data_IF_045138322506
#
_entry.id   IF_045138322506
#
_cell.length_a   1.000
_cell.length_b   1.000
_cell.length_c   1.000
_cell.angle_alpha   90.00
_cell.angle_beta   90.00
_cell.angle_gamma   90.00
#
_symmetry.space_group_name_H-M   'P 1'
#
loop_
_entity.id
_entity.type
_entity.pdbx_description
1 polymer ?
#
# COMPACT_ATOMS: atom_id res chain seq x y z
N UNK A 1 50.80 3.69 55.32
CA UNK A 1 51.60 2.04 55.55
C UNK A 1 51.31 1.18 54.44
N UNK A 2 52.40 1.58 53.62
CA UNK A 2 53.18 0.73 52.84
C UNK A 2 52.47 -0.44 52.09
N UNK A 3 52.94 0.10 50.77
CA UNK A 3 54.06 -1.52 49.98
C UNK A 3 53.73 -2.56 49.74
N UNK A 4 53.77 -3.09 48.56
CA UNK A 4 54.70 -3.27 47.68
C UNK A 4 55.19 -4.11 46.23
N UNK A 5 54.66 -3.55 44.87
CA UNK A 5 55.58 -4.39 43.81
C UNK A 5 55.47 -6.14 44.35
N UNK A 6 55.75 -6.67 42.99
CA UNK A 6 56.61 -6.93 42.01
C UNK A 6 56.36 -7.65 40.59
N UNK A 7 57.20 -6.90 39.67
CA UNK A 7 57.12 -8.29 38.59
C UNK A 7 57.41 -9.22 38.57
N UNK A 8 57.31 -9.94 37.48
CA UNK A 8 58.82 -10.82 36.89
C UNK A 8 57.92 -11.22 35.32
N UNK A 9 58.55 -10.54 34.14
CA UNK A 9 58.75 -11.60 32.82
C UNK A 9 59.66 -12.71 33.18
N UNK A 10 59.18 -13.69 31.72
CA UNK A 10 60.24 -14.34 31.67
C UNK A 10 59.96 -14.88 30.15
N UNK A 11 60.78 -15.00 29.73
CA UNK A 11 60.93 -14.57 28.15
C UNK A 11 61.73 -16.14 27.74
N UNK A 12 60.89 -17.32 26.65
CA UNK A 12 62.00 -18.14 26.04
C UNK A 12 61.69 -18.56 24.68
N UNK A 13 62.53 -17.84 23.58
CA UNK A 13 62.72 -18.55 22.59
C UNK A 13 62.80 -20.67 22.33
N UNK A 14 62.56 -20.80 21.11
CA UNK A 14 62.86 -21.51 20.13
C UNK A 14 62.54 -22.11 19.26
N UNK A 15 63.40 -21.43 17.57
CA UNK A 15 63.86 -21.50 16.98
C UNK A 15 63.55 -23.10 16.01
N UNK A 16 63.49 -22.79 14.87
CA UNK A 16 63.65 -23.04 12.93
C UNK A 16 64.24 -24.47 13.29
N UNK A 17 64.43 -24.89 12.31
CA UNK A 17 64.03 -24.94 10.63
C UNK A 17 64.07 -25.61 9.88
N UNK A 18 63.44 -25.34 8.33
CA UNK A 18 64.20 -26.53 7.45
C UNK A 18 64.46 -25.79 6.03
N UNK A 19 65.28 -25.37 5.60
CA UNK A 19 66.01 -24.81 4.41
C UNK A 19 65.35 -25.72 2.74
N UNK A 20 65.11 -24.94 1.81
CA UNK A 20 65.20 -25.06 0.59
C UNK A 20 65.99 -26.41 -0.17
N UNK A 21 65.59 -26.70 -1.51
CA UNK A 21 66.30 -25.91 -2.53
C UNK A 21 65.98 -25.42 -4.20
N UNK A 22 66.25 -24.15 -3.86
CA UNK A 22 66.02 -23.55 -5.57
C UNK A 22 66.25 -24.28 -6.55
N UNK A 23 65.81 -24.71 -7.48
CA UNK A 23 66.28 -25.07 -9.01
C UNK A 23 65.72 -24.00 -9.91
N UNK A 24 66.54 -22.74 -10.78
CA UNK A 24 66.52 -21.94 -11.82
C UNK A 24 66.23 -22.91 -12.87
N UNK A 25 65.22 -22.57 -13.88
CA UNK A 25 65.22 -22.92 -15.12
C UNK A 25 64.71 -21.76 -16.22
N UNK A 26 65.56 -21.14 -16.72
CA UNK A 26 64.86 -20.13 -17.48
C UNK A 26 64.16 -20.80 -18.62
N UNK A 27 63.12 -20.33 -19.18
CA UNK A 27 62.51 -20.84 -20.45
C UNK A 27 61.85 -19.09 -20.88
N UNK A 28 62.04 -19.35 -22.13
CA UNK A 28 61.94 -18.56 -22.81
C UNK A 28 60.26 -17.39 -23.34
N UNK A 29 60.36 -16.59 -23.63
CA UNK A 29 58.99 -15.41 -23.92
C UNK A 29 58.29 -16.41 -25.18
N UNK A 30 57.02 -16.61 -25.41
CA UNK A 30 56.33 -16.90 -26.43
C UNK A 30 54.83 -16.24 -26.21
N UNK A 31 55.00 -15.29 -26.40
CA UNK A 31 53.05 -14.69 -25.81
C UNK A 31 52.99 -15.42 -27.05
N UNK A 32 51.13 -15.79 -26.98
CA UNK A 32 50.36 -15.64 -27.50
C UNK A 32 48.98 -14.29 -27.01
N UNK A 33 48.83 -13.52 -27.61
CA UNK A 33 47.63 -12.49 -27.16
C UNK A 33 46.63 -13.42 -27.52
N UNK A 34 46.10 -13.36 -26.05
CA UNK A 34 44.65 -13.63 -25.75
C UNK A 34 44.12 -12.54 -25.61
N UNK A 35 42.96 -11.76 -26.20
CA UNK A 35 42.10 -10.91 -25.66
C UNK A 35 40.83 -11.07 -24.75
N UNK A 36 41.52 -10.88 -23.36
CA UNK A 36 40.37 -11.19 -22.58
C UNK A 36 39.11 -9.90 -23.22
N UNK A 37 38.30 -10.66 -23.65
CA UNK A 37 36.69 -9.25 -24.07
C UNK A 37 36.46 -9.91 -22.71
N UNK A 38 36.75 -8.78 -21.84
CA UNK A 38 35.65 -8.45 -20.53
C UNK A 38 34.48 -8.83 -21.19
N UNK A 39 33.87 -9.30 -20.84
CA UNK A 39 32.14 -10.04 -21.14
C UNK A 39 31.93 -8.98 -19.85
N UNK A 40 31.21 -8.01 -20.03
CA UNK A 40 30.14 -6.67 -19.12
C UNK A 40 29.05 -7.39 -19.60
N UNK A 41 28.91 -8.36 -18.44
CA UNK A 41 27.25 -8.94 -18.70
C UNK A 41 26.69 -7.73 -17.78
N UNK A 42 26.05 -6.81 -18.41
CA UNK A 42 25.52 -5.39 -17.39
C UNK A 42 24.43 -6.44 -17.27
N UNK A 43 23.96 -6.92 -16.15
CA UNK A 43 23.04 -7.60 -15.39
C UNK A 43 21.97 -7.01 -15.82
N UNK A 44 21.42 -6.85 -16.64
CA UNK A 44 19.92 -5.82 -17.19
C UNK A 44 19.02 -6.07 -16.14
N UNK A 45 18.57 -5.20 -15.08
CA UNK A 45 17.52 -5.06 -14.39
C UNK A 45 15.99 -5.49 -15.19
N UNK A 46 15.40 -6.40 -14.30
CA UNK A 46 14.08 -7.12 -14.94
C UNK A 46 13.13 -5.78 -15.17
N UNK A 47 12.83 -5.93 -16.20
CA UNK A 47 10.93 -5.18 -16.30
C UNK A 47 10.33 -5.18 -15.39
N UNK A 48 9.00 -4.49 -15.14
CA UNK A 48 8.09 -4.59 -14.21
C UNK A 48 7.22 -5.67 -14.97
N UNK A 49 6.76 -6.03 -16.01
CA UNK A 49 6.68 -6.91 -16.53
C UNK A 49 6.70 -8.49 -16.53
N UNK A 50 8.34 -8.35 -16.66
CA UNK A 50 9.15 -9.96 -16.03
C UNK A 50 9.35 -9.95 -14.68
N UNK A 51 8.71 -9.19 -14.04
CA UNK A 51 8.44 -9.48 -12.33
C UNK A 51 7.07 -9.07 -11.49
N UNK A 52 5.69 -9.41 -12.64
CA UNK A 52 4.42 -9.51 -13.10
C UNK A 52 3.92 -8.10 -12.74
N UNK A 53 4.55 -7.12 -12.69
CA UNK A 53 3.96 -5.83 -12.54
C UNK A 53 3.42 -5.02 -13.67
N UNK A 54 2.23 -4.55 -13.81
CA UNK A 54 1.39 -4.32 -15.09
C UNK A 54 1.50 -2.79 -14.81
N UNK A 55 2.18 -2.23 -15.95
CA UNK A 55 1.84 -0.33 -15.63
C UNK A 55 0.35 -0.12 -16.40
N UNK A 56 0.02 0.84 -15.42
CA UNK A 56 -1.79 0.69 -15.99
C UNK A 56 -1.63 2.48 -16.27
N UNK A 57 -1.78 2.90 -17.39
CA UNK A 57 -2.31 4.18 -17.99
C UNK A 57 -3.57 3.97 -18.44
N UNK A 58 -3.84 5.52 -19.02
CA UNK A 58 -5.48 5.92 -19.29
C UNK A 58 -5.47 4.95 -20.52
N UNK A 59 -4.91 4.29 -21.63
CA UNK A 59 -5.21 3.40 -22.72
C UNK A 59 -5.64 2.08 -22.37
N UNK A 60 -5.12 1.81 -21.14
CA UNK A 60 -5.33 -0.03 -20.71
C UNK A 60 -6.45 0.33 -19.39
N UNK A 61 -6.39 1.41 -18.72
CA UNK A 61 -6.57 1.30 -17.92
C UNK A 61 -8.22 0.67 -17.25
N UNK A 62 -9.22 0.83 -17.99
CA UNK A 62 -10.63 -0.21 -18.03
C UNK A 62 -10.32 -1.14 -18.64
N UNK A 63 -9.56 -1.86 -18.80
CA UNK A 63 -9.05 -3.60 -18.82
C UNK A 63 -8.89 -3.69 -18.09
N UNK A 64 -7.37 -3.41 -17.55
CA UNK A 64 -6.77 -3.35 -16.30
C UNK A 64 -7.63 -3.63 -14.92
N UNK A 65 -8.49 -2.68 -14.58
CA UNK A 65 -9.01 -2.90 -13.48
C UNK A 65 -10.48 -3.50 -13.51
N UNK A 66 -10.66 -3.88 -14.46
CA UNK A 66 -12.01 -5.04 -14.86
C UNK A 66 -11.39 -6.42 -14.17
N UNK A 67 -10.13 -6.79 -14.93
CA UNK A 67 -9.10 -8.14 -14.76
C UNK A 67 -9.13 -8.23 -13.43
N UNK A 68 -8.22 -6.99 -12.50
CA UNK A 68 -7.90 -6.83 -11.34
C UNK A 68 -8.89 -7.33 -10.62
N UNK A 69 -10.33 -6.91 -10.70
CA UNK A 69 -11.66 -7.17 -9.82
C UNK A 69 -12.40 -8.54 -10.11
N UNK A 70 -12.06 -9.19 -11.32
CA UNK A 70 -12.25 -10.54 -11.63
C UNK A 70 -11.51 -11.43 -10.85
N UNK A 71 -10.08 -11.12 -10.18
CA UNK A 71 -9.13 -11.54 -9.34
C UNK A 71 -9.45 -12.42 -7.90
N UNK A 72 -10.49 -11.03 -7.63
CA UNK A 72 -10.65 -10.91 -5.85
C UNK A 72 -11.53 -12.16 -5.00
N UNK A 73 -12.01 -13.19 -6.06
CA UNK A 73 -12.75 -13.87 -5.64
C UNK A 73 -11.70 -14.87 -4.69
N UNK A 74 -10.71 -15.35 -5.56
CA UNK A 74 -9.44 -15.88 -5.29
C UNK A 74 -8.28 -15.14 -4.39
N UNK A 75 -8.31 -13.90 -4.54
CA UNK A 75 -7.33 -13.09 -4.23
C UNK A 75 -7.97 -11.68 -3.34
N UNK A 76 -7.78 -12.13 -2.22
CA UNK A 76 -8.79 -10.91 -1.73
C UNK A 76 -8.24 -10.08 -0.54
N UNK A 77 -6.43 -10.46 -0.56
CA UNK A 77 -5.88 -9.50 -0.04
C UNK A 77 -4.85 -8.94 -0.63
N UNK A 78 -5.03 -7.09 -0.16
CA UNK A 78 -3.99 -6.03 -1.13
C UNK A 78 -3.60 -5.37 -0.49
N UNK A 79 -2.22 -6.01 -1.00
CA UNK A 79 -0.96 -4.62 -0.22
C UNK A 79 -1.18 -3.71 -1.29
N UNK A 80 -0.76 -2.25 -0.63
CA UNK A 80 -0.95 -1.03 -1.38
C UNK A 80 -0.06 -0.35 -0.69
N UNK A 81 0.41 0.80 -1.55
CA UNK A 81 1.43 1.92 -1.55
C UNK A 81 1.25 3.11 -2.78
N UNK A 82 1.06 4.17 -2.23
CA UNK A 82 1.08 5.20 -2.91
C UNK A 82 2.30 6.30 -3.03
N UNK A 83 2.64 6.52 -4.63
CA UNK A 83 3.29 8.34 -4.68
C UNK A 83 2.63 9.41 -4.80
N UNK A 84 3.02 10.40 -3.82
CA UNK A 84 2.37 11.17 -3.82
C UNK A 84 3.20 12.46 -3.72
N UNK A 85 3.32 13.73 -4.02
CA UNK A 85 4.07 15.42 -4.46
C UNK A 85 4.84 15.79 -3.15
N UNK A 86 4.86 14.71 -2.03
CA UNK A 86 5.41 15.29 -0.74
C UNK A 86 4.49 15.71 -0.01
N UNK A 87 4.95 16.67 1.42
CA UNK A 87 4.29 17.25 2.58
C UNK A 87 4.65 18.73 2.29
N UNK A 88 3.86 19.68 1.59
CA UNK A 88 3.69 20.89 0.95
C UNK A 88 3.41 22.04 2.50
N UNK A 89 2.30 21.29 3.09
CA UNK A 89 1.51 22.36 4.31
C UNK A 89 1.95 21.87 5.63
N UNK A 90 2.64 22.78 5.95
CA UNK A 90 2.36 22.38 7.82
C UNK A 90 1.73 22.89 8.95
N UNK A 91 1.69 22.33 10.09
CA UNK A 91 0.04 22.56 10.93
C UNK A 91 1.61 23.38 12.00
N UNK A 92 1.20 24.63 12.23
CA UNK A 92 1.72 25.18 13.18
C UNK A 92 1.84 24.71 14.74
N UNK A 93 0.93 24.71 15.30
CA UNK A 93 -0.34 24.23 16.58
C UNK A 93 0.31 22.72 16.79
N UNK A 94 0.98 22.35 17.46
CA UNK A 94 0.71 20.84 18.17
C UNK A 94 -0.66 20.52 18.95
N UNK A 95 -1.50 20.55 18.86
CA UNK A 95 -3.15 19.92 18.99
C UNK A 95 -3.25 18.54 18.80
N UNK A 96 -3.75 17.88 19.66
CA UNK A 96 -4.06 16.04 19.96
C UNK A 96 -4.41 15.66 18.22
N UNK A 97 -4.59 16.39 17.86
CA UNK A 97 -5.50 16.25 16.45
C UNK A 97 -4.16 16.71 15.25
N UNK A 98 -3.06 17.12 15.79
CA UNK A 98 -1.74 17.40 14.47
C UNK A 98 -1.57 16.67 13.69
N UNK A 99 -1.39 15.84 13.86
CA UNK A 99 -1.35 14.64 12.61
C UNK A 99 -2.19 14.23 11.16
N UNK A 100 -3.30 14.61 12.06
CA UNK A 100 -4.54 14.33 11.31
C UNK A 100 -4.73 15.44 10.45
N UNK A 101 -4.96 16.86 11.03
CA UNK A 101 -4.50 18.33 10.31
C UNK A 101 -4.00 18.23 9.16
N UNK A 102 -2.83 18.05 9.30
CA UNK A 102 -1.39 17.92 8.67
C UNK A 102 -1.50 17.01 7.69
N UNK A 103 -2.33 15.77 7.78
CA UNK A 103 -2.56 15.06 6.23
C UNK A 103 -4.05 15.56 5.89
N UNK A 104 -4.73 16.11 6.38
CA UNK A 104 -5.93 16.65 5.36
C UNK A 104 -5.49 17.92 4.74
N UNK A 105 -4.75 18.37 5.10
CA UNK A 105 -4.42 19.78 5.09
C UNK A 105 -3.42 19.79 3.32
N UNK A 106 -2.38 18.59 3.36
CA UNK A 106 -1.94 18.20 2.05
C UNK A 106 -3.04 17.37 1.45
N UNK A 107 -3.59 16.44 1.44
CA UNK A 107 -4.35 15.44 0.79
C UNK A 107 -5.45 16.54 0.22
N UNK A 108 -6.18 17.03 0.93
CA UNK A 108 -7.36 18.02 0.21
C UNK A 108 -6.40 19.08 -1.16
N UNK A 109 -4.93 19.31 -0.92
CA UNK A 109 -4.57 19.76 -1.83
C UNK A 109 -3.51 19.94 -2.88
N UNK A 110 -3.27 18.38 -3.01
CA UNK A 110 -1.96 17.70 -3.47
C UNK A 110 -2.85 16.80 -3.79
N UNK A 111 -2.28 16.02 -5.19
CA UNK A 111 -3.23 15.05 -5.75
C UNK A 111 -2.04 13.75 -5.74
N UNK A 112 -2.56 12.72 -5.91
CA UNK A 112 -1.83 11.37 -6.15
C UNK A 112 -0.94 11.11 -7.20
N UNK A 113 -0.28 10.67 -7.00
CA UNK A 113 0.93 10.67 -8.73
C UNK A 113 0.74 8.99 -8.59
N UNK A 114 0.90 7.94 -8.13
CA UNK A 114 0.88 6.83 -8.25
C UNK A 114 0.25 6.04 -7.06
N UNK A 115 -0.15 5.22 -7.83
CA UNK A 115 -1.20 3.69 -7.13
C UNK A 115 -0.55 2.00 -7.12
N UNK A 116 0.05 1.63 -6.45
CA UNK A 116 0.58 0.33 -6.45
C UNK A 116 -0.63 -0.91 -5.40
N UNK A 117 -1.53 -1.59 -6.43
CA UNK A 117 -2.12 -2.59 -5.80
C UNK A 117 -1.41 -3.79 -5.98
N UNK A 118 -0.93 -5.18 -5.04
CA UNK A 118 -0.46 -5.99 -5.04
C UNK A 118 -1.46 -7.49 -4.96
N UNK A 119 -2.32 -8.04 -5.52
CA UNK A 119 -2.79 -9.15 -4.86
C UNK A 119 -2.75 -10.57 -4.36
N UNK A 120 -2.83 -11.11 -2.77
CA UNK A 120 -2.67 -12.36 -2.56
C UNK A 120 -3.89 -13.43 -2.46
N UNK A 121 -3.92 -14.53 -2.31
CA UNK A 121 -5.15 -15.04 -1.47
C UNK A 121 -4.46 -14.37 0.28
N UNK A 122 -5.53 -15.37 1.28
CA UNK A 122 -4.74 -15.72 2.67
C UNK A 122 -3.76 -16.72 3.15
N UNK A 123 -3.35 -16.79 1.84
CA UNK A 123 -1.83 -17.67 2.66
C UNK A 123 -0.57 -16.85 2.04
N UNK A 124 -1.10 -15.90 1.22
CA UNK A 124 0.19 -14.67 1.02
C UNK A 124 0.80 -15.12 -0.71
N UNK A 125 -0.26 -16.18 -1.29
CA UNK A 125 0.02 -16.73 -2.65
C UNK A 125 0.03 -15.59 -3.87
N UNK A 126 0.74 -15.51 -4.85
CA UNK A 126 0.22 -14.73 -5.70
C UNK A 126 -0.86 -15.45 -7.05
N UNK A 127 -1.60 -14.39 -8.06
CA UNK A 127 -2.39 -14.87 -8.74
C UNK A 127 -0.96 -14.64 -10.29
N UNK A 128 -1.19 -15.78 -10.94
CA UNK A 128 -0.11 -15.75 -11.80
C UNK A 128 -0.99 -15.34 -13.76
N UNK A 129 -0.28 -15.01 -14.51
CA UNK A 129 0.82 -14.41 -14.44
C UNK A 129 1.61 -13.03 -13.78
N UNK A 130 0.62 -12.26 -13.54
CA UNK A 130 0.04 -11.12 -13.05
C UNK A 130 -0.28 -11.12 -11.54
N UNK A 131 0.22 -10.02 -11.07
CA UNK A 131 -0.30 -9.98 -9.75
C UNK A 131 -0.20 -8.61 -8.71
N UNK A 132 0.37 -8.10 -9.32
CA UNK A 132 1.04 -6.67 -9.36
C UNK A 132 0.33 -5.01 -9.84
N UNK A 133 -0.45 -4.49 -10.27
CA UNK A 133 -0.92 -3.47 -10.95
C UNK A 133 -0.70 -1.98 -9.94
N UNK A 134 0.53 -1.24 -11.58
CA UNK A 134 0.78 -0.01 -10.75
C UNK A 134 -0.19 1.32 -11.77
N UNK A 135 -0.87 1.88 -11.09
CA UNK A 135 -1.92 2.79 -11.67
C UNK A 135 -1.14 3.91 -11.91
N UNK A 136 -0.61 4.69 -12.71
CA UNK A 136 -0.38 6.01 -13.10
C UNK A 136 -1.10 6.68 -13.55
N UNK A 137 -1.36 7.78 -12.30
CA UNK A 137 -2.52 9.13 -12.65
C UNK A 137 -1.62 10.62 -13.09
N UNK A 138 -2.79 10.90 -13.43
CA UNK A 138 -2.30 12.41 -14.56
C UNK A 138 -1.99 13.45 -13.16
N UNK A 139 -0.80 13.80 -13.81
CA UNK A 139 0.45 14.45 -13.15
C UNK A 139 1.07 15.56 -14.08
N UNK A 140 0.56 17.32 -13.83
CA UNK A 140 0.68 18.07 -14.67
C UNK A 140 1.65 18.89 -13.06
N UNK A 141 3.08 19.06 -13.29
CA UNK A 141 4.11 19.90 -12.64
C UNK A 141 3.73 21.31 -13.12
N UNK A 142 3.33 21.70 -13.89
CA UNK A 142 3.00 23.07 -14.53
C UNK A 142 2.14 23.95 -13.51
N UNK A 143 0.86 23.16 -13.26
CA UNK A 143 0.02 23.65 -12.58
C UNK A 143 -0.47 22.72 -11.23
N UNK A 144 0.19 21.54 -10.64
CA UNK A 144 -0.19 21.29 -9.49
C UNK A 144 1.04 21.33 -8.31
N UNK A 145 0.32 21.73 -7.24
CA UNK A 145 1.35 22.07 -6.01
C UNK A 145 2.01 20.42 -5.60
N UNK A 146 2.96 20.88 -5.68
CA UNK A 146 4.57 19.60 -5.15
C UNK A 146 5.35 20.20 -4.20
N UNK A 147 6.59 19.12 -3.40
CA UNK A 147 7.42 19.25 -3.07
C UNK A 147 8.72 19.42 -4.18
N UNK A 148 9.60 20.19 -4.16
CA UNK A 148 10.37 19.80 -5.06
C UNK A 148 11.65 18.69 -4.81
N UNK A 149 11.85 18.39 -3.76
CA UNK A 149 12.91 17.39 -3.22
C UNK A 149 12.25 15.93 -3.06
N UNK A 150 11.13 16.01 -3.32
CA UNK A 150 9.90 14.80 -3.15
C UNK A 150 9.96 14.25 -4.70
N UNK A 151 9.47 15.34 -5.64
CA UNK A 151 9.35 15.09 -7.25
C UNK A 151 10.94 14.61 -7.59
N UNK A 152 11.92 15.78 -7.09
CA UNK A 152 13.21 14.90 -7.53
C UNK A 152 13.40 13.47 -7.37
N UNK A 153 13.39 13.19 -6.14
CA UNK A 153 13.33 11.46 -5.56
C UNK A 153 12.57 10.90 -6.44
N UNK A 154 10.96 10.71 -6.86
CA UNK A 154 10.48 10.36 -7.76
C UNK A 154 10.94 10.04 -9.04
N UNK A 155 11.61 11.42 -9.56
CA UNK A 155 12.20 11.35 -10.55
C UNK A 155 13.66 10.11 -10.81
N UNK A 156 14.46 10.29 -10.02
CA UNK A 156 15.55 9.37 -9.49
C UNK A 156 15.26 8.18 -9.85
N UNK A 157 13.71 7.42 -9.29
CA UNK A 157 13.20 6.37 -9.09
C UNK A 157 12.34 5.42 -9.87
N UNK A 158 12.26 6.65 -11.60
CA UNK A 158 12.33 6.22 -12.38
C UNK A 158 10.48 6.86 -13.01
N UNK A 159 9.85 7.65 -12.25
CA UNK A 159 8.76 8.16 -13.04
C UNK A 159 8.86 9.55 -13.55
N UNK A 160 8.05 9.18 -14.59
CA UNK A 160 7.89 9.79 -15.85
C UNK A 160 7.24 10.49 -15.76
N UNK A 161 7.01 11.80 -15.49
CA UNK A 161 6.40 13.11 -15.34
C UNK A 161 5.57 13.55 -16.58
N UNK A 162 6.24 13.45 -17.38
CA UNK A 162 5.89 13.66 -18.85
C UNK A 162 5.26 13.09 -19.35
N UNK A 163 5.24 11.59 -19.29
CA UNK A 163 4.18 10.39 -19.50
C UNK A 163 2.76 10.99 -18.95
N UNK A 164 2.85 10.88 -17.01
CA UNK A 164 2.57 11.14 -15.99
C UNK A 164 0.93 12.13 -17.17
N UNK A 165 1.82 13.30 -17.52
CA UNK A 165 0.96 14.41 -17.93
C UNK A 165 0.29 13.83 -18.83
N UNK A 166 0.93 13.27 -20.16
CA UNK A 166 0.08 12.64 -21.43
C UNK A 166 -0.98 11.86 -21.52
N UNK A 167 -0.44 10.35 -20.34
CA UNK A 167 -1.11 9.47 -20.58
C UNK A 167 -1.95 9.37 -19.25
N UNK A 168 -1.09 9.82 -18.18
CA UNK A 168 -1.39 9.47 -17.09
C UNK A 168 -3.05 9.38 -16.89
N UNK A 169 -3.57 8.69 -15.78
CA UNK A 169 -4.92 8.36 -15.53
C UNK A 169 -5.83 9.16 -15.07
N UNK A 170 -6.77 9.77 -15.76
CA UNK A 170 -8.02 10.75 -14.83
C UNK A 170 -8.31 10.81 -13.54
N UNK A 171 -8.09 11.63 -12.89
CA UNK A 171 -8.33 11.15 -11.11
C UNK A 171 -10.48 11.22 -11.23
N UNK A 172 -10.72 11.48 -11.91
CA UNK A 172 -12.43 11.50 -11.88
C UNK A 172 -12.35 10.01 -12.28
N UNK A 173 -12.22 9.69 -13.99
CA UNK A 173 -11.94 8.55 -14.74
C UNK A 173 -11.55 7.25 -13.15
N UNK A 174 -10.83 7.66 -12.64
CA UNK A 174 -9.85 6.33 -11.67
C UNK A 174 -11.01 5.98 -10.54
N UNK A 175 -11.46 7.28 -9.78
CA UNK A 175 -12.53 7.02 -8.71
C UNK A 175 -13.48 6.60 -9.28
N UNK A 176 -14.14 6.54 -10.55
CA UNK A 176 -15.55 6.50 -10.91
C UNK A 176 -15.24 4.72 -11.47
N UNK A 177 -14.14 3.96 -12.14
CA UNK A 177 -13.74 2.86 -12.10
C UNK A 177 -13.63 2.15 -10.98
N UNK A 178 -12.75 2.66 -9.98
CA UNK A 178 -12.47 2.06 -8.52
C UNK A 178 -13.66 2.06 -7.99
N UNK A 179 -14.95 2.76 -7.75
CA UNK A 179 -16.10 2.65 -7.23
C UNK A 179 -16.52 0.77 -7.28
N UNK A 180 -17.13 0.83 -8.78
CA UNK A 180 -17.29 -0.10 -9.49
C UNK A 180 -16.49 -1.57 -9.63
N UNK A 181 -15.36 -1.13 -9.06
CA UNK A 181 -14.15 -2.37 -9.37
C UNK A 181 -14.24 -3.68 -8.42
N UNK A 182 -15.35 -3.53 -7.17
CA UNK A 182 -15.31 -4.57 -6.12
C UNK A 182 -14.28 -4.30 -5.27
N UNK A 183 -13.38 -3.55 -5.48
CA UNK A 183 -11.92 -3.29 -4.42
C UNK A 183 -12.52 -2.86 -3.20
N UNK A 184 -13.50 -1.86 -3.18
CA UNK A 184 -13.54 -0.99 -2.05
C UNK A 184 -15.34 -1.34 -1.56
N UNK A 185 -16.12 -1.33 -0.34
CA UNK A 185 -17.35 -1.79 -0.37
C UNK A 185 -17.58 -3.30 0.00
N UNK A 186 -16.56 -3.59 -0.16
CA UNK A 186 -16.13 -5.50 -0.54
C UNK A 186 -15.88 -6.05 0.97
N UNK A 187 -16.84 -6.76 1.89
CA UNK A 187 -16.37 -7.28 2.80
C UNK A 187 -15.31 -8.48 3.35
N UNK A 188 -15.41 -9.39 1.88
CA UNK A 188 -14.41 -10.55 1.43
C UNK A 188 -12.29 -9.61 1.69
N UNK A 189 -12.08 -8.18 1.34
CA UNK A 189 -11.21 -7.69 0.73
C UNK A 189 -10.75 -6.79 2.17
N UNK A 190 -9.48 -7.37 2.49
CA UNK A 190 -8.40 -6.85 3.02
C UNK A 190 -7.40 -6.22 2.18
N UNK A 191 -7.18 -5.10 2.99
CA UNK A 191 -6.38 -3.75 2.33
C UNK A 191 -5.06 -4.13 3.48
N UNK A 192 -4.14 -3.94 3.04
CA UNK A 192 -2.67 -3.93 3.89
C UNK A 192 -1.46 -2.38 3.36
N UNK A 193 -1.53 -2.22 4.72
CA UNK A 193 -0.25 -0.76 4.23
C UNK A 193 0.55 -0.50 5.05
N UNK A 194 1.81 -0.11 4.67
CA UNK A 194 3.40 0.37 5.77
C UNK A 194 2.86 1.82 5.96
N UNK A 195 2.40 2.33 7.34
CA UNK A 195 2.37 3.94 7.37
C UNK A 195 1.51 4.21 6.47
N UNK A 196 -0.23 3.55 6.58
CA UNK A 196 -0.82 4.10 5.22
C UNK A 196 -1.83 4.96 5.39
N UNK A 197 -1.75 5.90 6.27
CA UNK A 197 -2.07 7.21 6.85
C UNK A 197 -2.48 7.76 5.59
N UNK A 198 -1.45 8.06 4.70
CA UNK A 198 -1.66 9.43 3.59
C UNK A 198 -2.66 8.59 2.74
N UNK A 199 -1.86 7.33 2.53
CA UNK A 199 -2.70 6.28 1.16
C UNK A 199 -3.93 6.33 0.99
N UNK A 200 -4.28 6.10 2.83
CA UNK A 200 -6.05 5.95 2.55
C UNK A 200 -6.37 7.25 2.37
N UNK A 201 -6.06 8.64 3.13
CA UNK A 201 -6.28 9.57 3.02
C UNK A 201 -6.48 10.45 1.67
N UNK A 202 -5.90 9.58 0.74
CA UNK A 202 -5.54 10.21 -1.18
C UNK A 202 -6.87 9.02 -1.70
N UNK A 203 -6.39 7.76 -1.11
CA UNK A 203 -7.82 7.18 -1.65
C UNK A 203 -8.78 7.48 -1.81
N UNK A 204 -9.23 7.67 0.31
CA UNK A 204 -10.34 8.66 0.45
C UNK A 204 -11.19 9.55 -0.48
N UNK A 205 -10.05 10.85 -0.65
CA UNK A 205 -9.98 11.94 -1.19
C UNK A 205 -10.38 11.67 -2.66
N UNK A 206 -10.21 10.67 -3.51
CA UNK A 206 -10.30 10.26 -4.49
C UNK A 206 -11.72 9.94 -4.72
N UNK A 207 -12.23 9.22 -3.76
CA UNK A 207 -13.42 8.48 -3.65
C UNK A 207 -14.61 9.08 -3.91
N UNK A 208 -14.44 9.66 -2.35
CA UNK A 208 -15.76 11.20 -2.16
C UNK A 208 -15.59 12.47 -3.17
N UNK A 209 -14.46 12.96 -3.82
CA UNK A 209 -14.09 13.96 -4.35
C UNK A 209 -15.02 15.34 -4.25
N UNK A 210 -14.59 15.35 -2.21
CA UNK A 210 -14.97 16.15 -1.65
C UNK A 210 -13.61 16.10 -0.65
N UNK A 211 -13.63 17.32 0.06
CA UNK A 211 -12.03 17.74 0.65
C UNK A 211 -12.88 17.04 2.18
N UNK A 212 -11.59 16.27 2.63
CA UNK A 212 -11.41 15.18 3.89
C UNK A 212 -12.59 15.58 5.26
N UNK A 213 -13.03 14.79 6.02
CA UNK A 213 -13.99 14.86 6.72
C UNK A 213 -12.83 16.00 7.53
N UNK A 214 -13.63 16.82 8.65
CA UNK A 214 -13.32 17.82 9.51
C UNK A 214 -12.40 17.75 10.62
N UNK A 215 -13.09 16.37 11.65
CA UNK A 215 -12.63 15.54 12.36
C UNK A 215 -11.65 14.15 12.01
N UNK A 216 -10.89 13.60 13.12
CA UNK A 216 -10.41 12.33 12.39
C UNK A 216 -11.49 10.85 13.12
N UNK A 217 -12.57 11.01 13.63
CA UNK A 217 -13.23 10.49 13.96
C UNK A 217 -13.74 10.15 12.91
N UNK A 218 -14.41 11.82 12.30
CA UNK A 218 -14.92 11.57 11.03
C UNK A 218 -14.55 10.68 9.87
N UNK A 219 -13.18 11.14 9.70
CA UNK A 219 -12.35 10.57 8.53
C UNK A 219 -12.21 8.81 9.07
N UNK A 220 -11.94 8.37 9.77
CA UNK A 220 -11.94 6.95 10.37
C UNK A 220 -13.84 6.21 10.29
N UNK A 221 -14.46 7.15 10.33
CA UNK A 221 -15.73 6.53 9.86
C UNK A 221 -16.20 6.52 8.78
N UNK A 222 -15.92 7.10 7.80
CA UNK A 222 -15.55 7.52 6.34
C UNK A 222 -14.99 6.08 5.98
N UNK A 223 -13.89 6.38 6.23
CA UNK A 223 -12.80 5.39 5.50
C UNK A 223 -13.60 3.57 5.56
N UNK A 224 -14.12 3.58 6.96
CA UNK A 224 -14.38 2.15 7.22
C UNK A 224 -15.45 1.88 6.59
N UNK A 225 -16.57 2.91 5.77
CA UNK A 225 -17.25 2.40 4.87
C UNK A 225 -17.01 1.86 3.49
N UNK A 226 -15.90 2.71 2.78
CA UNK A 226 -15.19 2.22 1.32
C UNK A 226 -13.92 1.21 2.01
N UNK A 227 -13.55 1.06 3.10
CA UNK A 227 -12.16 0.07 3.35
C UNK A 227 -12.75 -0.37 4.68
N UNK A 228 -13.48 -1.75 4.23
CA UNK A 228 -14.42 -2.51 5.56
C UNK A 228 -13.07 -3.40 6.33
N UNK A 229 -12.12 -3.28 5.88
CA UNK A 229 -10.77 -4.12 6.58
C UNK A 229 -9.33 -3.76 5.99
N UNK A 230 -8.89 -3.23 6.66
CA UNK A 230 -7.56 -2.89 6.06
C UNK A 230 -6.60 -2.97 7.84
N UNK A 231 -5.19 -3.19 7.27
CA UNK A 231 -4.18 -3.44 8.49
C UNK A 231 -3.43 -2.22 7.88
N UNK A 232 -2.54 -1.70 8.82
CA UNK A 232 -1.32 -1.06 8.76
C UNK A 232 -0.06 -1.53 9.65
N UNK A 233 0.81 -2.02 8.87
CA UNK A 233 2.24 -3.07 9.46
C UNK A 233 2.59 -2.11 10.89
N UNK A 234 2.98 -1.07 11.08
CA UNK A 234 3.61 0.00 11.88
C UNK A 234 2.14 -0.45 13.03
N UNK A 235 1.00 -0.93 12.88
CA UNK A 235 0.20 -0.83 14.47
C UNK A 235 0.50 -2.56 14.85
N UNK A 236 0.74 -3.27 13.83
CA UNK A 236 1.28 -4.73 14.03
C UNK A 236 2.07 -4.95 15.07
N UNK A 237 2.90 -3.60 14.72
CA UNK A 237 5.00 -4.11 14.75
C UNK A 237 4.51 -2.98 16.32
N UNK A 238 3.32 -2.65 16.73
CA UNK A 238 3.95 -1.03 17.65
C UNK A 238 4.72 -1.66 18.97
N UNK A 239 4.69 -2.90 19.12
CA UNK A 239 4.65 -3.42 20.47
C UNK A 239 6.44 -3.59 20.52
N UNK A 240 6.70 -3.68 19.45
CA UNK A 240 8.14 -4.52 19.06
C UNK A 240 8.99 -3.20 18.93
N UNK A 241 9.68 -2.56 19.69
CA UNK A 241 10.39 -1.28 19.02
C UNK A 241 11.33 -1.81 18.21
N UNK A 242 11.95 -2.76 17.72
CA UNK A 242 12.90 -3.15 16.96
C UNK A 242 12.85 -3.31 15.66
N UNK A 243 11.15 -3.36 15.80
CA UNK A 243 10.42 -3.73 14.35
C UNK A 243 9.58 -1.84 13.96
N UNK A 244 9.18 -1.40 14.86
CA UNK A 244 8.57 -0.19 14.53
C UNK A 244 9.53 0.84 14.09
N UNK A 245 10.52 0.60 14.81
CA UNK A 245 11.62 1.86 14.27
C UNK A 245 12.14 2.00 12.59
N UNK A 246 11.63 1.16 12.38
CA UNK A 246 12.26 0.73 10.80
C UNK A 246 11.30 1.43 9.77
N UNK A 247 11.83 1.61 8.46
CA UNK A 247 11.10 1.73 7.56
C UNK A 247 10.83 0.56 7.11
N UNK A 248 10.05 0.58 5.76
CA UNK A 248 9.52 -1.17 4.71
C UNK A 248 10.83 -1.42 4.25
N UNK A 249 11.65 -1.08 3.66
CA UNK A 249 13.07 -1.89 3.30
C UNK A 249 13.95 -2.50 4.37
N UNK A 250 13.83 -2.37 5.29
CA UNK A 250 14.44 -2.38 6.35
C UNK A 250 13.65 -3.50 7.19
N UNK A 251 12.84 -3.49 7.48
CA UNK A 251 11.41 -4.38 7.90
C UNK A 251 11.99 -5.52 7.08
N UNK A 252 11.96 -5.26 5.51
CA UNK A 252 12.02 -6.16 4.14
C UNK A 252 13.38 -7.05 4.79
N UNK A 253 14.18 -6.39 4.71
CA UNK A 253 15.40 -7.03 5.16
C UNK A 253 15.56 -7.93 6.54
N UNK A 254 15.55 -7.45 7.65
CA UNK A 254 15.37 -8.45 8.70
C UNK A 254 14.14 -9.47 8.71
N UNK A 255 13.50 -9.46 7.89
CA UNK A 255 12.47 -10.53 7.66
C UNK A 255 12.80 -11.54 7.11
N UNK A 256 13.71 -11.32 5.91
CA UNK A 256 14.23 -12.28 4.64
C UNK A 256 13.05 -11.93 3.78
N UNK A 257 12.55 -10.82 3.04
CA UNK A 257 11.97 -10.19 1.98
C UNK A 257 12.93 -9.55 1.20
N UNK A 258 12.72 -10.29 -0.11
CA UNK A 258 13.70 -9.99 -1.13
C UNK A 258 12.65 -8.66 -2.09
N UNK A 259 13.29 -7.70 -2.02
CA UNK A 259 12.43 -6.50 -2.67
C UNK A 259 12.45 -6.97 -4.35
N UNK A 260 11.91 -6.98 -5.19
CA UNK A 260 11.47 -6.94 -6.45
C UNK A 260 10.93 -5.74 -6.88
N UNK A 261 11.81 -5.08 -8.16
CA UNK A 261 11.56 -3.60 -8.99
C UNK A 261 12.16 -2.42 -8.10
N UNK A 262 11.88 -1.35 -8.30
CA UNK A 262 12.75 0.19 -7.83
C UNK A 262 12.03 0.60 -6.52
N UNK A 263 12.37 0.45 -5.50
CA UNK A 263 11.67 1.57 -4.74
C UNK A 263 11.49 2.95 -4.95
N UNK A 264 10.39 3.35 -3.95
CA UNK A 264 9.58 4.31 -4.74
C UNK A 264 8.84 4.31 -5.86
N UNK A 265 8.28 3.26 -6.63
CA UNK A 265 7.64 2.97 -7.55
C UNK A 265 6.36 1.96 -6.62
N UNK A 266 5.49 2.73 -6.55
CA UNK A 266 4.20 1.99 -5.80
C UNK A 266 3.75 0.77 -6.34
N UNK A 267 4.04 0.20 -7.05
CA UNK A 267 3.85 -1.05 -7.48
C UNK A 267 5.03 -2.42 -6.75
N UNK A 268 6.20 -2.03 -6.48
CA UNK A 268 6.39 -2.42 -6.10
C UNK A 268 6.83 -2.84 -4.64
N UNK A 269 6.47 -1.39 -3.73
CA UNK A 269 6.18 -0.61 -2.72
C UNK A 269 5.08 -1.83 -2.10
N UNK A 270 4.00 -1.56 -2.67
CA UNK A 270 2.86 -2.56 -2.52
C UNK A 270 3.09 -4.07 -2.37
N UNK A 271 4.09 -4.71 -3.25
CA UNK A 271 4.50 -5.88 -3.02
C UNK A 271 5.53 -6.43 -1.70
N UNK A 272 5.97 -5.15 -1.74
CA UNK A 272 7.27 -5.72 -0.55
C UNK A 272 6.14 -5.62 1.28
N UNK A 273 5.13 -4.60 0.59
CA UNK A 273 3.65 -4.26 2.05
C UNK A 273 3.79 -5.66 1.99
N UNK A 274 2.88 -6.18 1.39
CA UNK A 274 2.00 -7.46 1.16
C UNK A 274 2.73 -8.79 2.14
N UNK A 275 4.16 -8.81 1.19
CA UNK A 275 5.35 -9.88 1.70
C UNK A 275 5.63 -9.81 3.20
N UNK A 276 5.84 -8.74 3.46
CA UNK A 276 6.12 -8.24 5.14
C UNK A 276 4.90 -8.68 5.86
N UNK A 277 4.14 -8.51 5.42
CA UNK A 277 2.55 -8.90 6.43
C UNK A 277 2.54 -9.99 6.05
N UNK A 278 2.78 -11.07 5.68
CA UNK A 278 2.75 -12.29 5.43
C UNK A 278 3.69 -12.82 6.26
N UNK A 279 5.02 -12.57 6.59
CA UNK A 279 6.17 -12.95 6.45
C UNK A 279 5.74 -12.25 7.90
N UNK A 280 5.56 -11.59 8.62
CA UNK A 280 5.43 -11.50 10.07
C UNK A 280 4.27 -12.19 10.52
N UNK A 281 3.13 -12.31 9.77
CA UNK A 281 2.11 -13.84 10.24
C UNK A 281 2.99 -15.00 10.41
N UNK A 282 3.68 -15.66 9.10
CA UNK A 282 4.14 -16.98 9.31
C UNK A 282 5.12 -17.23 10.48
N UNK A 283 5.84 -16.12 10.44
CA UNK A 283 6.82 -16.32 11.30
C UNK A 283 6.82 -16.20 12.95
N UNK A 284 5.76 -16.42 12.98
CA UNK A 284 5.01 -16.37 14.63
C UNK A 284 6.41 -14.87 15.26
N UNK A 285 6.38 -13.53 15.24
CA UNK A 285 7.15 -12.76 15.57
C UNK A 285 6.46 -11.66 16.21
N UNK A 286 5.28 -11.80 15.49
CA UNK A 286 3.71 -11.12 16.32
C UNK A 286 2.84 -12.20 16.44
N UNK A 287 2.26 -11.98 17.85
CA UNK A 287 0.86 -13.20 17.93
C UNK A 287 -0.41 -12.85 16.76
N UNK A 288 -0.57 -13.85 16.55
CA UNK A 288 -2.03 -13.79 15.75
C UNK A 288 -3.26 -12.42 16.64
N UNK A 289 -3.64 -12.78 17.75
CA UNK A 289 -3.79 -11.41 18.36
C UNK A 289 -3.84 -9.85 18.12
N UNK A 290 -2.39 -9.65 17.56
CA UNK A 290 -2.15 -8.43 17.27
C UNK A 290 -2.86 -8.12 16.11
N UNK A 291 -2.98 -9.11 14.67
CA UNK A 291 -3.23 -8.62 14.38
C UNK A 291 -5.07 -8.33 13.94
N UNK A 292 -5.69 -8.93 14.76
CA UNK A 292 -6.61 -9.23 15.15
C UNK A 292 -7.07 -7.14 15.88
N UNK A 293 -6.12 -7.01 16.28
CA UNK A 293 -6.35 -5.64 17.75
C UNK A 293 -5.80 -4.57 16.38
N UNK A 294 -4.93 -4.43 15.35
CA UNK A 294 -4.41 -4.31 14.99
C UNK A 294 -5.58 -3.52 13.54
N UNK A 295 -6.86 -4.47 13.68
CA UNK A 295 -8.01 -4.41 12.25
C UNK A 295 -8.38 -3.03 12.56
N UNK A 296 -8.18 -2.84 11.23
CA UNK A 296 -9.24 -0.81 10.78
C UNK A 296 -8.19 0.37 11.92
N UNK A 297 -7.46 0.26 12.10
CA UNK A 297 -6.62 1.40 13.03
C UNK A 297 -5.44 1.30 12.15
N UNK A 298 -5.37 2.63 11.65
CA UNK A 298 -4.19 3.69 11.15
C UNK A 298 -2.97 4.29 12.06
N UNK A 299 -1.72 3.87 11.93
CA UNK A 299 -0.45 4.51 12.52
C UNK A 299 -0.94 5.63 12.05
N UNK A 300 -0.58 6.79 13.86
CA UNK A 300 -0.95 7.65 13.59
C UNK A 300 -2.62 8.67 13.86
N UNK A 301 -3.37 8.12 13.50
CA UNK A 301 -4.68 8.16 12.98
C UNK A 301 -5.54 7.88 14.23
N UNK A 302 -5.70 8.32 15.33
CA UNK A 302 -6.87 7.73 16.42
C UNK A 302 -6.35 7.55 17.38
N UNK A 303 -5.49 7.78 17.32
CA UNK A 303 -4.20 7.47 18.67
C UNK A 303 -3.70 8.27 19.50
N UNK A 304 -4.31 9.82 19.50
CA UNK A 304 -3.35 10.45 20.02
C UNK A 304 -2.04 11.09 20.38
N UNK A 305 -1.90 12.31 20.17
CA UNK A 305 -0.41 12.83 20.37
C UNK A 305 0.25 11.72 21.38
N UNK A 306 1.02 9.86 20.81
CA UNK A 306 1.99 9.66 21.66
C UNK A 306 2.98 10.71 21.54
N UNK A 307 3.69 11.39 22.41
CA UNK A 307 4.78 11.81 22.43
C UNK A 307 5.54 9.95 21.97
N UNK A 308 6.27 10.24 21.03
CA UNK A 308 6.98 8.56 20.48
C UNK A 308 7.47 7.36 22.00
N UNK A 309 6.64 7.85 22.96
CA UNK A 309 7.42 6.83 24.47
C UNK A 309 6.21 6.08 24.76
N UNK A 310 4.41 6.46 24.63
CA UNK A 310 3.77 5.82 25.25
C UNK A 310 2.51 5.97 24.02
N UNK A 311 2.12 5.64 23.75
CA UNK A 311 0.89 4.96 23.42
C UNK A 311 -0.16 4.59 24.11
N UNK A 312 -1.22 4.72 25.12
CA UNK A 312 -1.48 4.12 25.75
C UNK A 312 -2.96 3.75 25.06
N UNK A 313 -2.81 2.36 24.41
CA UNK A 313 -3.53 1.76 23.76
C UNK A 313 -4.99 0.92 24.15
N UNK A 314 -5.15 1.22 25.67
CA UNK A 314 -6.27 0.59 26.59
C UNK A 314 -7.63 1.06 26.53
N UNK A 315 -7.32 2.79 25.81
CA UNK A 315 -8.46 2.98 25.81
C UNK A 315 -9.35 3.13 24.42
N UNK A 316 -8.54 2.68 23.46
CA UNK A 316 -8.95 2.26 21.80
C UNK A 316 -9.84 1.05 22.06
N UNK A 317 -9.79 -0.08 22.36
CA UNK A 317 -10.37 -1.52 22.85
C UNK A 317 -11.94 -1.21 23.85
N UNK A 318 -11.87 -0.28 24.17
CA UNK A 318 -13.14 -0.16 24.79
C UNK A 318 -14.25 0.87 23.74
N UNK A 319 -13.71 1.21 22.39
CA UNK A 319 -15.28 2.07 21.39
C UNK A 319 -15.50 0.76 20.46
N UNK A 320 -14.81 -0.34 20.68
CA UNK A 320 -15.38 -1.82 19.85
C UNK A 320 -16.05 -2.84 20.54
N UNK A 321 -16.08 -2.44 21.87
CA UNK A 321 -17.09 -3.91 22.13
C UNK A 321 -18.52 -3.30 22.50
N UNK A 322 -18.95 -2.13 21.78
CA UNK A 322 -20.80 -2.14 21.76
C UNK A 322 -21.44 -2.92 20.93
N UNK A 323 -20.51 -3.94 20.44
CA UNK A 323 -21.31 -4.75 19.35
C UNK A 323 -22.06 -6.16 20.34
N UNK A 324 -23.38 -5.85 20.54
CA UNK A 324 -24.40 -6.15 21.40
C UNK A 324 -25.06 -7.32 19.84
N UNK A 325 -24.64 -8.34 20.33
CA UNK A 325 -24.80 -9.70 19.72
C UNK A 325 -26.62 -9.76 19.34
N UNK A 326 -27.24 -9.09 18.51
CA UNK A 326 -28.95 -9.38 18.36
C UNK A 326 -29.38 -10.10 17.07
N UNK A 327 -28.99 -11.08 17.34
CA UNK A 327 -29.18 -11.86 16.18
C UNK A 327 -31.30 -11.47 15.92
N UNK A 328 -30.80 -10.91 14.27
CA UNK A 328 -32.06 -10.53 13.33
C UNK A 328 -31.73 -9.14 12.57
N UNK A 329 -31.08 -9.50 11.26
CA UNK A 329 -31.68 -9.03 10.22
C UNK A 329 -30.86 -7.74 10.42
N UNK A 330 -29.89 -7.35 10.71
CA UNK A 330 -29.15 -5.91 10.19
C UNK A 330 -29.15 -5.68 8.71
N UNK A 331 -29.65 -4.91 8.33
CA UNK A 331 -29.61 -4.33 7.21
C UNK A 331 -28.83 -3.17 7.39
N UNK A 332 -27.86 -3.03 6.36
CA UNK A 332 -26.57 -1.67 7.16
C UNK A 332 -27.21 -0.67 6.06
N UNK A 333 -28.06 0.22 6.27
CA UNK A 333 -28.52 1.75 5.56
C UNK A 333 -26.78 2.22 5.25
N UNK A 334 -26.63 2.26 4.22
CA UNK A 334 -25.60 3.15 3.38
C UNK A 334 -26.04 4.52 3.17
N UNK A 335 -25.56 5.37 3.58
CA UNK A 335 -26.16 6.75 3.08
C UNK A 335 -24.98 7.00 2.36
N UNK A 336 -25.22 6.90 1.08
CA UNK A 336 -24.03 7.62 0.02
C UNK A 336 -24.47 8.87 -0.28
N UNK A 337 -24.08 9.98 0.15
CA UNK A 337 -23.97 11.78 -0.41
C UNK A 337 -23.44 11.73 -1.62
N UNK A 338 -24.56 12.14 -2.52
CA UNK A 338 -24.02 12.32 -4.08
C UNK A 338 -23.61 11.65 -4.93
N UNK A 339 -24.35 10.10 -4.92
CA UNK A 339 -24.42 9.53 -6.40
C UNK A 339 -25.52 9.95 -7.81
N UNK A 340 -26.03 11.55 -6.90
CA UNK A 340 -26.68 11.91 -8.42
C UNK A 340 -25.65 13.10 -9.08
N UNK A 341 -24.77 13.35 -9.13
CA UNK A 341 -23.72 13.69 -10.03
C UNK A 341 -22.42 13.21 -10.91
N UNK A 342 -22.90 11.37 -10.38
CA UNK A 342 -22.14 10.51 -11.31
C UNK A 342 -22.76 10.47 -12.62
N UNK A 343 -22.30 11.18 -13.67
CA UNK A 343 -22.90 10.86 -15.06
C UNK A 343 -22.22 9.67 -15.48
N UNK A 344 -22.72 8.36 -14.88
CA UNK A 344 -22.18 7.02 -15.04
C UNK A 344 -22.41 6.76 -16.55
N UNK A 345 -22.27 6.57 -17.69
CA UNK A 345 -22.32 6.33 -19.13
C UNK A 345 -23.33 4.55 -19.21
N UNK A 346 -24.42 5.14 -19.45
CA UNK A 346 -25.61 4.02 -19.69
C UNK A 346 -25.54 2.56 -19.86
N UNK A 347 -24.28 2.19 -20.89
CA UNK A 347 -24.44 1.69 -21.78
C UNK A 347 -23.53 0.46 -20.69
N UNK A 348 -23.01 0.54 -19.53
CA UNK A 348 -22.16 -0.55 -18.98
C UNK A 348 -22.89 -1.14 -17.26
N UNK A 349 -24.30 -0.61 -17.36
CA UNK A 349 -25.04 -1.04 -16.38
C UNK A 349 -25.35 -2.54 -16.30
N UNK A 350 -24.96 -3.59 -17.13
CA UNK A 350 -25.45 -4.87 -17.32
C UNK A 350 -24.48 -5.88 -17.42
N UNK A 351 -23.48 -5.31 -15.99
CA UNK A 351 -22.56 -6.67 -15.52
C UNK A 351 -23.24 -6.33 -13.77
N UNK A 352 -23.88 -7.87 -13.46
CA UNK A 352 -24.16 -8.55 -12.10
C UNK A 352 -23.89 -7.53 -10.67
N UNK A 353 -25.28 -7.17 -10.99
CA UNK A 353 -25.58 -6.16 -9.76
C UNK A 353 -26.73 -7.31 -9.30
N UNK A 354 -26.54 -8.15 -9.34
CA UNK A 354 -27.70 -9.16 -9.44
C UNK A 354 -27.59 -10.08 -7.48
N UNK A 355 -26.63 -9.43 -6.49
CA UNK A 355 -26.13 -10.30 -5.43
C UNK A 355 -26.33 -9.51 -4.32
N UNK A 356 -26.45 -8.32 -4.49
CA UNK A 356 -26.82 -7.59 -2.75
C UNK A 356 -27.94 -6.98 -3.02
N UNK A 357 -28.54 -6.85 -1.98
CA UNK A 357 -29.80 -6.05 -2.27
C UNK A 357 -29.75 -4.36 -1.99
N UNK A 358 -29.62 -3.75 -2.48
CA UNK A 358 -29.63 -2.27 -2.20
C UNK A 358 -30.47 -1.95 -2.03
N UNK A 359 -31.47 -1.35 -1.25
CA UNK A 359 -32.25 -0.79 -1.05
C UNK A 359 -32.12 1.09 -1.20
N UNK A 360 -32.91 1.30 -2.08
CA UNK A 360 -32.63 2.84 -2.22
C UNK A 360 -33.76 3.02 -1.31
N UNK A 361 -34.06 4.10 -0.40
CA UNK A 361 -34.99 4.95 0.58
C UNK A 361 -34.81 6.12 -0.14
N UNK A 362 -35.39 6.18 -1.29
CA UNK A 362 -35.89 7.81 -1.79
C UNK A 362 -37.76 7.56 -1.34
N UNK A 363 -37.66 8.49 -0.35
CA UNK A 363 -38.86 9.07 -0.23
C UNK A 363 -39.28 10.02 -0.79
N UNK A 364 -40.15 9.51 -1.89
CA UNK A 364 -41.09 10.43 -2.47
C UNK A 364 -42.12 9.60 -2.80
N UNK A 365 -43.30 9.90 -2.25
CA UNK A 365 -45.06 9.45 -2.13
C UNK A 365 -45.20 8.82 -3.56
N UNK A 366 -45.54 7.85 -3.87
CA UNK A 366 -45.84 7.24 -5.54
C UNK A 366 -46.94 6.13 -5.15
N UNK A 367 -48.06 7.03 -5.10
CA UNK A 367 -49.43 5.78 -4.57
C UNK A 367 -49.82 5.23 -6.06
N UNK A 368 -48.98 3.83 -5.93
CA UNK A 368 -49.02 3.18 -6.66
C UNK A 368 -51.02 2.23 -6.68
N UNK A 369 -51.61 2.63 -7.84
CA UNK A 369 -52.64 2.01 -8.12
C UNK A 369 -52.34 0.65 -8.61
N UNK A 370 -53.52 0.05 -8.25
CA UNK A 370 -53.54 -1.61 -8.94
C UNK A 370 -55.05 -1.79 -9.56
N UNK A 371 -54.26 -1.72 -10.85
CA UNK A 371 -55.80 -2.20 -11.86
C UNK A 371 -54.89 -3.86 -12.65
N UNK A 372 -55.77 -5.33 -12.06
CA UNK A 372 -55.66 -6.00 -12.89
C UNK A 372 -56.39 -6.11 -14.36
N UNK A 373 -55.57 -6.37 -14.98
CA UNK A 373 -56.07 -7.55 -16.52
C UNK A 373 -54.40 -7.52 -17.45
N UNK A 374 -54.94 -8.79 -17.46
CA UNK A 374 -53.89 -9.67 -18.03
C UNK A 374 -54.36 -9.26 -19.90
N UNK A 375 -53.37 -9.83 -20.46
CA UNK A 375 -53.76 -10.21 -21.81
C UNK A 375 -51.73 -10.27 -22.30
N UNK A 376 -51.55 -11.28 -22.68
CA UNK A 376 -50.66 -11.54 -23.70
C UNK A 376 -50.63 -11.20 -25.06
N UNK A 377 -49.67 -10.68 -25.73
CA UNK A 377 -49.40 -10.79 -27.49
C UNK A 377 -47.91 -11.08 -27.40
N UNK A 378 -48.15 -11.92 -28.76
CA UNK A 378 -47.07 -12.78 -29.99
C UNK A 378 -46.25 -11.42 -30.62
N UNK A 379 -45.10 -11.87 -30.56
CA UNK A 379 -44.42 -11.68 -31.77
C UNK A 379 -44.80 -10.87 -32.69
N UNK A 380 -44.04 -9.55 -33.13
CA UNK A 380 -43.09 -9.47 -34.62
C UNK A 380 -41.89 -9.03 -34.40
#
# INVERSE_FOLDING_TARGET
MSKTNHNKKLITNNSSPYLLPQNKQKIKDTSPNTHLEKINSEQKTPSNEQLGIIEVYEDNFIEQIKFLGSLLDDYNYIGMDTEFPGTVFHVENMTEDFYYKSLKKNVDKLKLIQLGITLTNEKGEYPSPYHTWQFNLEFDKSVELYKDDSIDMLKKCGIDFDKLKKKGIKHKTFASYFMISNLVLNPDVHWVSFQGSYDFGYLLKLLINVDLPQSEDEFINELKLYFINFYDIRVIVKDNENLLKKGLNRLAELLDVKREGQEHQAGSDSMVTIDVFFKLKKNGLVSDNKFIEAKNILYGIGMGQANDETINYTQIGNLNMNYQNNNSNNLMYINMPNLANMQINSNYMNMNLYNYPMILNNQTNLSLHKNNSGLVPALI
#
